data_IF_329649597315
#
_entry.id   IF_329649597315
#
_cell.length_a   1.000
_cell.length_b   1.000
_cell.length_c   1.000
_cell.angle_alpha   90.00
_cell.angle_beta   90.00
_cell.angle_gamma   90.00
#
_symmetry.space_group_name_H-M   'P 1'
#
loop_
_entity.id
_entity.type
_entity.pdbx_description
1 polymer ?
#
# COMPACT_ATOMS: atom_id res chain seq x y z
N UNK A 1 -16.60 -5.54 31.27
CA UNK A 1 -15.36 -5.79 31.79
C UNK A 1 -14.86 -7.24 31.50
N UNK A 2 -13.11 -7.21 30.78
CA UNK A 2 -12.82 -8.37 30.31
C UNK A 2 -13.19 -9.35 28.93
N UNK A 3 -13.01 -9.85 28.45
CA UNK A 3 -11.81 -10.03 27.60
C UNK A 3 -11.87 -10.44 25.98
N UNK A 4 -10.69 -9.75 25.29
CA UNK A 4 -10.43 -10.23 23.83
C UNK A 4 -9.55 -11.69 24.17
N UNK A 5 -9.78 -12.47 22.71
CA UNK A 5 -9.13 -12.77 22.09
C UNK A 5 -8.64 -12.40 20.99
N UNK A 6 -7.42 -11.97 20.73
CA UNK A 6 -6.64 -11.61 19.29
C UNK A 6 -6.73 -12.94 18.41
N UNK A 7 -6.87 -12.95 17.57
CA UNK A 7 -6.99 -14.24 16.37
C UNK A 7 -7.57 -13.55 15.18
N UNK A 8 -7.10 -12.71 14.54
CA UNK A 8 -7.35 -12.61 12.96
C UNK A 8 -6.75 -13.01 11.73
N UNK A 9 -7.98 -14.18 11.71
CA UNK A 9 -7.20 -14.94 10.52
C UNK A 9 -7.35 -13.99 9.06
N UNK A 10 -6.60 -14.12 8.26
CA UNK A 10 -6.07 -13.23 7.01
C UNK A 10 -6.55 -14.23 5.62
N UNK A 11 -7.77 -14.49 5.42
CA UNK A 11 -8.43 -14.94 4.51
C UNK A 11 -7.99 -14.20 2.48
N UNK A 12 -7.39 -15.12 2.08
CA UNK A 12 -6.81 -14.28 0.69
C UNK A 12 -7.98 -14.64 -0.35
N UNK A 13 -8.39 -13.37 -1.33
CA UNK A 13 -9.67 -13.77 -2.09
C UNK A 13 -8.81 -13.12 -3.75
N UNK A 14 -8.85 -13.95 -4.60
CA UNK A 14 -8.05 -13.90 -5.89
C UNK A 14 -9.31 -13.39 -7.00
N UNK A 15 -9.08 -12.18 -7.63
CA UNK A 15 -9.37 -12.12 -8.74
C UNK A 15 -8.20 -11.43 -10.01
N UNK A 16 -8.51 -12.32 -11.35
CA UNK A 16 -7.67 -12.30 -12.24
C UNK A 16 -7.89 -11.14 -13.26
N UNK A 17 -7.17 -10.03 -13.86
CA UNK A 17 -7.12 -9.43 -15.22
C UNK A 17 -5.70 -9.33 -15.67
N UNK A 18 -5.37 -9.76 -17.17
CA UNK A 18 -4.31 -9.55 -17.68
C UNK A 18 -4.33 -8.37 -18.99
N UNK A 19 -3.26 -7.40 -19.05
CA UNK A 19 -2.92 -6.62 -20.20
C UNK A 19 -1.62 -6.62 -19.87
N UNK A 20 -0.79 -6.09 -21.54
CA UNK A 20 0.61 -6.00 -21.57
C UNK A 20 0.72 -5.01 -22.11
N UNK A 21 2.63 -4.73 -21.81
CA UNK A 21 3.11 -4.18 -22.98
C UNK A 21 3.97 -3.17 -22.62
N UNK A 22 5.84 -3.01 -22.68
CA UNK A 22 6.68 -2.43 -23.03
C UNK A 22 7.22 -1.01 -22.05
N UNK A 23 8.38 -1.70 -22.38
CA UNK A 23 9.56 -1.26 -22.04
C UNK A 23 10.32 0.24 -21.30
N UNK A 24 10.98 0.23 -20.66
CA UNK A 24 12.17 0.96 -20.74
C UNK A 24 12.60 2.51 -19.73
N UNK A 25 13.45 1.97 -18.71
CA UNK A 25 14.28 2.73 -18.37
C UNK A 25 14.17 3.13 -16.62
N UNK A 26 15.02 2.76 -15.85
CA UNK A 26 15.02 3.10 -13.98
C UNK A 26 15.99 4.25 -13.97
N UNK A 27 15.08 5.10 -13.31
CA UNK A 27 15.93 6.20 -12.69
C UNK A 27 16.09 5.86 -11.03
N UNK A 28 17.13 5.52 -9.83
CA UNK A 28 17.30 5.70 -8.96
C UNK A 28 17.56 6.76 -8.19
N UNK A 29 16.89 7.20 -7.07
CA UNK A 29 17.12 8.40 -6.06
C UNK A 29 17.19 7.40 -4.45
N UNK A 30 18.10 8.18 -4.51
CA UNK A 30 18.78 7.91 -3.09
C UNK A 30 17.63 7.35 -1.50
N UNK A 31 18.39 6.23 -1.00
CA UNK A 31 17.88 6.01 0.41
C UNK A 31 18.19 7.58 1.62
N UNK A 32 17.47 7.67 2.21
CA UNK A 32 17.90 8.48 3.45
C UNK A 32 17.26 7.93 4.57
N UNK A 33 18.89 7.21 4.89
CA UNK A 33 18.71 7.21 6.27
C UNK A 33 18.62 8.01 7.24
N UNK A 34 18.40 8.33 8.62
CA UNK A 34 17.69 9.20 9.68
C UNK A 34 18.81 9.23 10.25
N UNK A 35 19.86 10.61 10.41
CA UNK A 35 20.31 10.88 11.28
C UNK A 35 19.59 11.69 12.52
N UNK A 36 20.11 11.62 13.81
CA UNK A 36 19.46 12.07 14.83
C UNK A 36 20.82 13.56 15.00
N UNK A 37 20.60 14.34 15.36
CA UNK A 37 21.25 15.44 15.33
C UNK A 37 21.23 15.96 17.07
N UNK A 38 22.26 15.14 17.60
CA UNK A 38 22.42 15.79 18.89
C UNK A 38 22.82 17.35 19.33
N UNK A 39 22.14 17.77 19.86
CA UNK A 39 21.97 19.13 20.17
C UNK A 39 23.25 20.16 20.40
N UNK A 40 23.16 21.03 20.10
CA UNK A 40 24.24 22.53 19.74
C UNK A 40 23.24 23.49 20.67
N UNK A 41 24.08 24.07 21.60
CA UNK A 41 23.67 25.21 22.14
C UNK A 41 23.74 26.54 21.43
N UNK A 42 22.79 27.17 20.99
CA UNK A 42 23.00 28.71 20.31
C UNK A 42 23.52 30.16 21.27
N UNK A 43 25.00 30.62 21.07
CA UNK A 43 25.58 31.77 21.74
C UNK A 43 24.51 32.79 22.03
N UNK A 44 24.39 33.97 23.48
CA UNK A 44 23.36 34.90 24.11
C UNK A 44 23.19 35.57 23.52
N UNK A 45 24.11 36.09 22.07
CA UNK A 45 23.92 37.24 20.97
C UNK A 45 23.08 36.87 19.73
N UNK A 46 22.50 36.30 19.61
CA UNK A 46 21.99 35.84 18.25
C UNK A 46 20.86 36.50 18.06
N UNK A 47 20.92 37.97 17.51
CA UNK A 47 19.46 38.91 17.29
C UNK A 47 18.30 38.18 16.22
N UNK A 48 17.75 37.23 16.55
CA UNK A 48 17.19 36.82 15.25
C UNK A 48 16.20 37.64 14.58
N UNK A 49 16.19 38.04 13.28
CA UNK A 49 15.61 38.85 12.29
C UNK A 49 14.42 38.06 12.29
N UNK A 50 13.54 38.40 12.59
CA UNK A 50 11.75 37.20 12.09
C UNK A 50 11.58 38.35 10.95
N UNK A 51 12.02 37.98 9.36
CA UNK A 51 11.33 38.45 8.65
C UNK A 51 10.23 37.12 8.20
N UNK A 52 9.02 37.63 8.24
CA UNK A 52 7.91 37.23 8.37
C UNK A 52 7.14 37.46 6.89
N UNK A 53 8.25 37.05 6.35
CA UNK A 53 7.66 37.06 4.32
C UNK A 53 6.39 35.83 4.42
N UNK A 54 5.45 36.40 4.28
CA UNK A 54 4.14 35.70 4.12
C UNK A 54 4.69 34.58 3.23
N UNK A 55 4.79 32.87 3.18
CA UNK A 55 4.64 32.61 1.94
C UNK A 55 4.24 32.46 0.67
N UNK A 56 4.43 32.84 0.01
CA UNK A 56 3.38 33.39 -1.55
C UNK A 56 2.95 31.82 -1.77
N UNK A 57 1.88 31.45 -1.64
CA UNK A 57 1.14 30.24 -2.07
C UNK A 57 1.89 29.30 -3.20
N UNK A 58 3.16 28.38 -3.16
CA UNK A 58 3.65 27.37 -4.30
C UNK A 58 3.07 27.42 -5.52
N UNK A 59 3.85 27.25 -6.40
CA UNK A 59 3.07 26.95 -7.59
C UNK A 59 2.17 25.52 -7.26
N UNK A 60 0.84 25.21 -7.84
CA UNK A 60 0.13 24.16 -7.41
C UNK A 60 0.91 22.87 -8.17
N UNK A 61 1.41 22.08 -7.21
CA UNK A 61 2.14 21.01 -8.39
C UNK A 61 0.69 20.17 -8.69
N UNK A 62 1.62 19.71 -10.03
CA UNK A 62 0.62 19.37 -11.03
C UNK A 62 0.52 17.76 -10.53
N UNK A 63 -0.99 17.67 -10.48
CA UNK A 63 -1.06 15.62 -10.15
C UNK A 63 -0.42 15.06 -10.79
N UNK A 64 0.11 14.11 -10.30
CA UNK A 64 0.98 13.00 -11.08
C UNK A 64 0.34 11.94 -10.66
N UNK A 65 -0.45 10.59 -11.40
CA UNK A 65 -0.95 9.47 -11.47
C UNK A 65 -0.08 8.53 -10.50
N UNK A 66 -0.37 7.94 -9.57
CA UNK A 66 0.53 6.98 -8.83
C UNK A 66 1.07 5.66 -9.88
N UNK A 67 2.36 5.84 -10.18
CA UNK A 67 2.67 4.12 -10.55
C UNK A 67 2.91 3.25 -9.54
N UNK A 68 2.65 2.37 -10.18
CA UNK A 68 3.32 1.19 -8.86
C UNK A 68 3.94 0.16 -10.36
N UNK A 69 5.37 -0.75 -10.34
CA UNK A 69 6.34 -1.42 -10.95
C UNK A 69 5.98 -2.71 -10.70
N UNK A 70 5.79 -3.99 -11.29
CA UNK A 70 5.18 -5.20 -10.91
C UNK A 70 6.37 -5.90 -10.98
N UNK A 71 7.21 -6.43 -10.30
CA UNK A 71 8.22 -7.00 -10.36
C UNK A 71 7.87 -8.58 -10.99
N UNK A 72 8.59 -9.16 -11.83
CA UNK A 72 8.63 -10.65 -11.90
C UNK A 72 9.01 -11.47 -10.64
N UNK A 73 8.33 -12.39 -10.45
CA UNK A 73 8.20 -13.28 -9.67
C UNK A 73 9.65 -13.94 -9.79
N UNK A 74 10.40 -14.09 -8.47
CA UNK A 74 11.86 -14.22 -8.30
C UNK A 74 11.83 -15.90 -8.02
N UNK A 75 10.68 -16.41 -7.04
CA UNK A 75 10.44 -17.62 -6.90
C UNK A 75 8.96 -18.01 -7.70
N UNK A 76 8.86 -19.64 -7.69
CA UNK A 76 7.16 -19.82 -8.08
C UNK A 76 6.60 -19.69 -6.99
N UNK A 77 5.53 -18.99 -7.29
CA UNK A 77 3.78 -19.02 -6.69
C UNK A 77 3.29 -19.84 -6.35
N UNK A 78 3.15 -20.26 -4.92
CA UNK A 78 2.35 -21.28 -4.65
C UNK A 78 0.80 -20.38 -4.48
N UNK A 79 -0.57 -20.83 -5.25
CA UNK A 79 -1.94 -20.03 -5.00
C UNK A 79 -2.77 -21.09 -4.12
N UNK A 80 -2.33 -21.10 -2.62
CA UNK A 80 -2.74 -21.25 -1.36
C UNK A 80 -3.03 -20.25 -0.84
N UNK A 81 -3.32 -19.04 -0.98
CA UNK A 81 -3.80 -18.14 0.04
C UNK A 81 -2.65 -17.32 0.67
N UNK A 82 -1.53 -17.95 0.88
CA UNK A 82 -0.35 -17.33 1.64
C UNK A 82 0.45 -16.49 0.57
N UNK A 83 0.80 -15.43 1.52
CA UNK A 83 2.08 -14.46 1.04
C UNK A 83 3.12 -14.67 1.85
N UNK A 84 3.70 -15.85 2.14
CA UNK A 84 5.29 -16.10 2.77
C UNK A 84 5.89 -16.33 1.86
N UNK A 85 6.16 -16.53 0.50
CA UNK A 85 7.05 -16.63 -0.43
C UNK A 85 8.27 -15.30 -0.69
N UNK A 86 9.67 -15.48 -1.13
CA UNK A 86 10.69 -14.25 -0.62
C UNK A 86 10.16 -13.66 -2.16
N UNK A 87 8.98 -13.81 -2.91
CA UNK A 87 8.99 -13.48 -4.11
C UNK A 87 8.13 -12.14 -3.91
N UNK A 88 7.03 -12.54 -2.43
CA UNK A 88 6.55 -11.27 -1.92
C UNK A 88 7.09 -10.52 -1.01
N UNK A 89 7.69 -11.02 -0.10
CA UNK A 89 8.72 -9.81 0.36
C UNK A 89 9.54 -8.62 -0.53
N UNK A 90 9.94 -9.50 -1.51
CA UNK A 90 10.75 -8.42 -2.53
C UNK A 90 9.83 -7.59 -3.24
N UNK A 91 8.48 -7.66 -3.67
CA UNK A 91 7.56 -6.89 -3.81
C UNK A 91 6.99 -5.60 -3.17
N UNK A 92 7.22 -4.44 -3.25
CA UNK A 92 6.90 -3.26 -2.74
C UNK A 92 5.26 -3.00 -2.65
N UNK A 93 4.31 -2.89 -1.52
CA UNK A 93 3.49 -2.65 -1.30
C UNK A 93 2.52 -1.46 -2.17
N UNK A 94 1.21 -1.85 -3.17
CA UNK A 94 0.80 -0.79 -3.62
C UNK A 94 0.46 0.79 -2.86
N UNK A 95 1.10 0.98 -1.50
CA UNK A 95 0.80 1.74 -0.93
C UNK A 95 -0.88 2.40 -0.26
N UNK A 96 -1.18 3.05 0.20
CA UNK A 96 -2.44 2.81 1.37
C UNK A 96 -3.94 3.20 0.15
N UNK A 97 -4.39 2.72 0.64
CA UNK A 97 -5.82 2.47 -0.28
C UNK A 97 -6.44 3.92 -0.08
N UNK A 98 -6.77 4.43 -0.79
CA UNK A 98 -8.09 5.61 -0.83
C UNK A 98 -9.32 5.29 -0.64
N UNK A 99 -10.04 5.73 0.76
CA UNK A 99 -11.01 5.65 1.62
C UNK A 99 -12.13 6.49 0.71
N UNK A 100 -12.12 6.33 -0.77
CA UNK A 100 -13.72 7.43 -1.09
C UNK A 100 -14.66 7.97 -0.45
N UNK A 101 -15.04 7.25 0.43
CA UNK A 101 -16.79 7.20 1.18
C UNK A 101 -16.42 7.78 2.76
N UNK A 102 -14.90 7.43 3.22
CA UNK A 102 -14.72 7.87 4.85
C UNK A 102 -15.33 9.01 5.08
N UNK A 103 -16.30 9.06 6.42
CA UNK A 103 -16.54 10.16 7.45
C UNK A 103 -16.10 10.12 8.42
N UNK A 104 -15.65 9.27 9.38
CA UNK A 104 -14.96 8.44 10.79
C UNK A 104 -15.01 7.56 10.97
N UNK A 105 -14.25 7.22 12.31
CA UNK A 105 -13.73 5.87 12.62
C UNK A 105 -12.64 4.92 12.18
N UNK A 106 -11.96 3.95 12.51
CA UNK A 106 -11.01 3.17 12.12
C UNK A 106 -10.95 2.90 10.22
N UNK A 107 -9.99 3.43 9.56
CA UNK A 107 -9.26 3.14 8.50
C UNK A 107 -9.27 1.30 8.65
N UNK A 108 -9.85 0.76 8.04
CA UNK A 108 -9.59 -0.62 8.02
C UNK A 108 -8.27 -1.14 6.96
N UNK A 109 -7.06 -1.21 6.73
CA UNK A 109 -6.59 -1.26 6.14
C UNK A 109 -6.31 -2.16 5.18
N UNK A 110 -6.36 -2.10 3.63
CA UNK A 110 -5.42 -3.18 2.84
C UNK A 110 -4.11 -3.05 2.56
N UNK A 111 -3.48 -4.13 2.48
CA UNK A 111 -2.05 -3.83 1.56
C UNK A 111 -2.47 -4.87 0.25
N UNK A 112 -1.93 -4.80 -0.38
CA UNK A 112 -2.07 -5.06 -2.01
C UNK A 112 -0.26 -5.09 -2.43
N UNK A 113 -0.20 -6.11 -3.25
CA UNK A 113 1.30 -6.46 -3.87
C UNK A 113 0.69 -7.49 -5.59
N UNK A 114 1.48 -7.14 -6.19
CA UNK A 114 1.12 -7.81 -7.64
C UNK A 114 2.72 -8.02 -8.21
N UNK A 115 2.56 -9.79 -8.77
CA UNK A 115 3.98 -10.01 -9.29
C UNK A 115 3.57 -10.48 -10.52
N UNK A 116 4.05 -10.95 -11.59
CA UNK A 116 4.06 -11.71 -12.51
C UNK A 116 5.25 -12.68 -12.83
N UNK A 117 4.58 -13.80 -14.14
CA UNK A 117 5.78 -14.36 -14.72
C UNK A 117 5.29 -15.27 -16.17
N UNK A 118 5.76 -15.92 -16.66
CA UNK A 118 5.36 -16.23 -18.23
C UNK A 118 3.97 -16.27 -18.23
N UNK A 119 3.49 -17.00 -17.42
CA UNK A 119 1.58 -17.29 -17.79
C UNK A 119 1.03 -16.71 -16.41
N UNK A 120 0.90 -15.99 -16.16
CA UNK A 120 0.65 -15.27 -14.94
C UNK A 120 0.85 -14.04 -13.97
N UNK A 121 -0.25 -13.10 -13.77
CA UNK A 121 -0.18 -12.20 -13.03
C UNK A 121 -0.80 -12.74 -11.68
N UNK A 122 0.16 -12.84 -10.35
CA UNK A 122 -0.48 -13.03 -9.23
C UNK A 122 -0.59 -11.15 -8.57
N UNK A 123 -1.75 -11.57 -8.07
CA UNK A 123 -2.39 -10.21 -7.20
C UNK A 123 -2.85 -11.16 -5.82
N UNK A 124 -2.05 -10.72 -5.06
CA UNK A 124 -1.88 -10.47 -3.21
C UNK A 124 -2.47 -9.74 -2.50
N UNK A 125 -3.00 -10.11 -1.92
CA UNK A 125 -3.95 -8.98 -0.76
C UNK A 125 -4.34 -9.32 0.51
N UNK A 126 -3.84 -8.54 1.58
CA UNK A 126 -4.22 -8.24 3.24
C UNK A 126 -5.38 -7.59 3.52
N UNK A 127 -6.10 -8.08 3.34
CA UNK A 127 -7.49 -7.35 4.19
C UNK A 127 -7.65 -7.20 5.41
N UNK A 128 -7.91 -5.86 6.46
CA UNK A 128 -8.35 -5.97 7.17
C UNK A 128 -9.96 -5.70 7.37
N UNK A 129 -10.53 -7.07 8.10
CA UNK A 129 -11.95 -6.85 8.30
C UNK A 129 -12.52 -7.15 9.82
N UNK A 130 -13.30 -7.13 10.16
CA UNK A 130 -14.26 -6.78 11.35
C UNK A 130 -15.50 -8.66 11.46
N UNK A 131 -15.95 -8.00 9.98
CA UNK A 131 -16.99 -8.83 9.95
C UNK A 131 -17.20 -8.67 8.73
N UNK A 132 -16.83 -10.38 8.12
CA UNK A 132 -16.28 -11.00 6.69
C UNK A 132 -18.27 -11.72 6.34
N UNK A 133 -18.36 -11.51 5.36
CA UNK A 133 -19.71 -11.91 4.85
C UNK A 133 -19.55 -12.38 3.48
N UNK A 134 -20.33 -13.87 2.81
CA UNK A 134 -19.98 -14.13 1.71
C UNK A 134 -21.05 -15.17 1.40
N UNK A 135 -22.34 -14.56 1.21
CA UNK A 135 -23.74 -15.19 1.05
C UNK A 135 -23.91 -15.61 -0.67
N UNK A 136 -23.01 -15.26 -1.31
CA UNK A 136 -23.29 -15.86 -2.54
C UNK A 136 -22.35 -16.71 -3.20
N UNK A 137 -22.89 -17.08 -3.85
CA UNK A 137 -22.19 -19.12 -3.96
C UNK A 137 -21.99 -19.19 -5.75
N UNK A 138 -22.40 -18.75 -6.51
CA UNK A 138 -22.81 -18.86 -7.96
C UNK A 138 -21.90 -18.24 -9.03
N UNK A 139 -21.80 -18.84 -9.63
CA UNK A 139 -20.84 -17.81 -10.79
C UNK A 139 -21.67 -16.90 -11.10
N UNK A 140 -21.25 -15.53 -11.42
CA UNK A 140 -21.97 -13.90 -11.91
C UNK A 140 -23.05 -13.88 -10.58
N UNK A 141 -22.72 -14.05 -9.59
CA UNK A 141 -23.43 -13.77 -8.39
C UNK A 141 -23.08 -12.13 -8.44
N UNK A 142 -24.02 -11.24 -7.51
CA UNK A 142 -23.84 -10.03 -7.04
C UNK A 142 -22.85 -9.91 -6.09
N UNK A 143 -21.32 -10.45 -5.93
CA UNK A 143 -20.79 -10.45 -5.05
C UNK A 143 -20.16 -9.13 -4.38
N UNK A 144 -20.58 -8.01 -5.51
CA UNK A 144 -19.79 -6.36 -4.66
C UNK A 144 -20.81 -6.34 -3.89
N UNK A 145 -21.63 -7.05 -2.36
CA UNK A 145 -22.90 -6.82 -2.28
C UNK A 145 -22.86 -7.64 -0.81
N UNK A 146 -21.46 -8.26 -1.20
CA UNK A 146 -20.60 -8.97 0.41
C UNK A 146 -19.20 -8.27 -0.09
N UNK A 147 -18.27 -9.11 1.20
CA UNK A 147 -17.07 -8.86 1.21
C UNK A 147 -15.87 -8.78 0.24
N UNK A 148 -15.69 -8.76 -0.64
CA UNK A 148 -15.25 -8.82 -2.23
C UNK A 148 -13.90 -7.72 -2.02
N UNK A 149 -12.77 -8.64 -2.94
CA UNK A 149 -11.95 -7.49 -3.35
C UNK A 149 -12.10 -7.38 -4.97
#
# INVERSE_FOLDING_TARGET
MFHRPQNILITFCCLLFVAAGWSGSIEAYELLVGETVVGRSLPANARVRASAARPKPGKTARFRRPTYDILRASTPITLDGRMDEAAWHEADNMGPFHFTWWKSGKKKQTVAKLLWDDKYLYVGHICQDDYITARYKNHDDPVARDDCF
#
